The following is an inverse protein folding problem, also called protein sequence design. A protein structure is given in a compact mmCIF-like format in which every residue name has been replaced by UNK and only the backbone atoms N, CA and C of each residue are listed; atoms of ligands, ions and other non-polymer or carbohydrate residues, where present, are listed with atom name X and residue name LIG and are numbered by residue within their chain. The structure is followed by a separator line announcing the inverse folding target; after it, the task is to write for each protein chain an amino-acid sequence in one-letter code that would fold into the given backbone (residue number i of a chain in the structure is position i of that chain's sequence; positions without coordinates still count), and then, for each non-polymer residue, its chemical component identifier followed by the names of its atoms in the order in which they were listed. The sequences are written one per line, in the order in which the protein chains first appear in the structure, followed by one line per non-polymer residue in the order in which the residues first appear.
data_IF_103066115973
#
_entry.id   IF_103066115973
#
_cell.length_a   1.000
_cell.length_b   1.000
_cell.length_c   1.000
_cell.angle_alpha   90.00
_cell.angle_beta   90.00
_cell.angle_gamma   90.00
#
_symmetry.space_group_name_H-M   'P 1'
#
loop_
_entity.id
_entity.type
_entity.pdbx_description
1 polymer ?
#
# COMPACT_ATOMS: atom_id res chain seq x y z
N UNK A 1 1.39 -14.94 -9.22
CA UNK A 1 1.21 -13.81 -8.87
C UNK A 1 2.49 -12.64 -9.78
N UNK A 2 2.01 -11.94 -10.37
CA UNK A 2 3.38 -11.64 -11.58
C UNK A 2 3.06 -9.75 -11.16
N UNK A 3 4.30 -9.02 -10.67
CA UNK A 3 4.35 -7.73 -10.25
C UNK A 3 4.79 -6.68 -11.11
N UNK A 4 3.96 -6.10 -11.61
CA UNK A 4 5.18 -4.75 -12.45
C UNK A 4 4.91 -3.52 -11.24
N UNK A 5 6.81 -3.27 -10.79
CA UNK A 5 6.69 -2.32 -10.02
C UNK A 5 7.64 -1.44 -11.10
N UNK A 6 6.92 -0.10 -10.79
CA UNK A 6 7.71 1.02 -11.13
C UNK A 6 7.80 2.02 -10.42
N UNK A 7 9.51 2.07 -9.81
CA UNK A 7 9.65 3.44 -9.50
C UNK A 7 9.70 4.53 -9.87
N UNK A 8 8.44 5.45 -9.43
CA UNK A 8 8.84 7.29 -9.96
C UNK A 8 9.91 7.45 -8.81
N UNK A 9 10.75 8.25 -9.57
CA UNK A 9 11.62 8.47 -8.36
C UNK A 9 11.82 9.80 -7.68
N UNK A 10 12.89 9.48 -6.58
CA UNK A 10 12.95 10.30 -4.94
C UNK A 10 12.51 11.97 -5.56
N UNK A 11 12.02 12.37 -5.35
CA UNK A 11 11.97 14.29 -5.65
C UNK A 11 12.92 14.69 -4.53
N UNK A 12 14.19 15.05 -4.69
CA UNK A 12 15.23 15.61 -3.76
C UNK A 12 14.63 17.36 -3.81
N UNK A 13 13.78 17.53 -2.89
CA UNK A 13 13.48 18.81 -2.82
C UNK A 13 14.79 19.82 -2.05
N UNK A 14 16.21 19.49 -1.52
CA UNK A 14 17.19 19.89 -1.42
C UNK A 14 17.71 20.82 -1.99
N UNK A 15 17.17 20.75 -3.15
CA UNK A 15 17.71 22.34 -3.90
C UNK A 15 16.58 23.60 -3.58
N UNK A 16 15.73 23.67 -2.52
CA UNK A 16 15.17 25.22 -1.94
C UNK A 16 15.47 25.36 -0.86
N UNK A 17 16.83 24.20 -0.45
CA UNK A 17 17.54 25.30 0.89
C UNK A 17 16.61 24.81 2.07
N UNK A 18 16.02 23.78 2.58
CA UNK A 18 15.30 23.69 3.25
C UNK A 18 15.43 22.46 3.33
N UNK A 19 15.17 21.31 4.42
CA UNK A 19 15.25 19.69 4.65
C UNK A 19 13.39 19.59 3.87
N UNK A 20 12.91 20.04 2.40
CA UNK A 20 11.70 19.44 2.52
C UNK A 20 11.86 17.91 1.87
N UNK A 21 10.84 16.98 2.67
CA UNK A 21 11.04 15.35 3.13
C UNK A 21 11.10 14.52 1.39
N UNK A 22 12.11 13.63 1.82
CA UNK A 22 11.96 12.85 0.90
C UNK A 22 10.53 11.78 0.59
N UNK A 23 10.09 11.46 -0.45
CA UNK A 23 9.10 10.65 -0.59
C UNK A 23 9.26 9.42 -1.76
N UNK A 24 8.43 8.60 -1.90
CA UNK A 24 8.59 7.45 -2.34
C UNK A 24 7.66 7.12 -3.73
N UNK A 25 7.05 7.14 -4.98
CA UNK A 25 6.00 6.83 -5.44
C UNK A 25 6.19 5.37 -5.83
N UNK A 26 5.11 5.10 -5.70
CA UNK A 26 5.21 3.65 -5.92
C UNK A 26 4.23 2.86 -7.01
N UNK A 27 4.47 1.79 -8.38
CA UNK A 27 3.82 1.61 -9.18
C UNK A 27 2.99 0.22 -9.11
N UNK A 28 2.13 -0.33 -9.09
CA UNK A 28 2.00 -1.56 -9.09
C UNK A 28 0.82 -2.21 -9.21
N UNK A 29 1.36 -2.99 -10.50
CA UNK A 29 -0.11 -4.04 -11.30
C UNK A 29 -0.02 -5.45 -10.70
N UNK A 30 -1.49 -6.10 -10.81
CA UNK A 30 -1.04 -7.37 -10.47
C UNK A 30 -2.22 -8.31 -10.27
N UNK A 31 -2.48 -9.40 -9.96
CA UNK A 31 -3.90 -10.38 -9.63
C UNK A 31 -3.63 -10.98 -8.66
N UNK A 32 -4.91 -11.16 -7.44
CA UNK A 32 -5.29 -11.68 -6.55
C UNK A 32 -5.98 -12.88 -6.81
N UNK A 33 -5.75 -14.48 -6.13
CA UNK A 33 -6.60 -15.40 -6.60
C UNK A 33 -6.89 -15.67 -5.68
N UNK A 34 -8.13 -15.45 -5.31
CA UNK A 34 -9.25 -15.36 -3.79
C UNK A 34 -9.15 -16.63 -3.54
N UNK A 35 -9.01 -17.82 -3.77
CA UNK A 35 -9.04 -19.03 -3.52
C UNK A 35 -10.30 -19.58 -2.67
N UNK A 36 -11.42 -18.48 -2.69
CA UNK A 36 -12.62 -18.78 -1.77
C UNK A 36 -12.61 -18.23 -1.07
N UNK A 37 -11.40 -17.08 -0.75
CA UNK A 37 -11.07 -16.15 0.49
C UNK A 37 -11.47 -14.75 -0.11
N UNK A 38 -11.80 -14.26 0.93
CA UNK A 38 -11.52 -12.89 1.28
C UNK A 38 -10.31 -12.43 1.84
N UNK A 39 -9.62 -11.38 1.23
CA UNK A 39 -7.86 -11.05 1.08
C UNK A 39 -7.56 -9.92 0.86
N UNK A 40 -7.28 -9.25 1.93
CA UNK A 40 -6.90 -7.81 1.83
C UNK A 40 -5.14 -7.83 1.07
N UNK A 41 -4.92 -6.91 0.66
CA UNK A 41 -3.89 -6.06 -0.26
C UNK A 41 -3.43 -5.03 1.14
N UNK A 42 -1.85 -5.16 1.87
CA UNK A 42 -1.68 -4.18 2.43
C UNK A 42 -0.32 -3.79 2.30
N UNK A 43 0.30 -2.33 2.29
CA UNK A 43 1.54 -1.91 1.78
C UNK A 43 2.33 -2.00 3.31
N UNK A 44 3.70 -2.38 3.94
CA UNK A 44 3.98 -2.51 4.88
C UNK A 44 5.45 -2.12 4.85
N UNK A 45 5.74 -1.05 5.24
CA UNK A 45 7.29 -0.32 5.59
C UNK A 45 7.78 -1.48 6.58
N UNK A 46 9.15 -2.21 6.02
CA UNK A 46 9.94 -2.85 6.68
C UNK A 46 9.42 -4.27 7.48
N UNK A 47 8.39 -4.66 6.59
CA UNK A 47 7.18 -5.33 6.90
C UNK A 47 6.71 -5.87 8.35
N UNK A 48 6.74 -4.86 9.40
CA UNK A 48 6.52 -4.70 10.87
C UNK A 48 4.87 -4.51 10.24
N UNK A 49 4.00 -5.55 11.39
CA UNK A 49 2.63 -5.29 10.90
C UNK A 49 1.98 -4.69 12.19
N UNK A 50 2.57 -3.32 13.25
CA UNK A 50 1.93 -2.61 13.47
C UNK A 50 2.42 -1.18 14.17
N UNK A 51 2.09 -0.19 14.63
CA UNK A 51 2.48 0.84 14.47
C UNK A 51 1.87 2.05 13.50
N UNK A 52 0.40 1.08 12.94
CA UNK A 52 -0.34 1.71 12.02
C UNK A 52 -1.60 2.53 11.99
N UNK A 53 -1.75 3.77 11.35
CA UNK A 53 -3.45 4.05 11.39
C UNK A 53 -3.79 4.37 10.32
N UNK A 54 -4.54 3.64 9.81
CA UNK A 54 -4.93 4.02 8.46
C UNK A 54 -6.99 4.01 8.26
N UNK A 55 -7.19 4.63 6.89
CA UNK A 55 -8.67 3.45 6.63
C UNK A 55 -8.74 3.83 5.08
N UNK A 56 -9.55 3.45 4.43
CA UNK A 56 -9.56 3.40 2.90
C UNK A 56 -11.28 3.39 2.63
N UNK A 57 -11.16 4.44 2.07
CA UNK A 57 -12.24 4.23 1.13
C UNK A 57 -12.92 3.48 0.28
N UNK A 58 -13.84 2.92 0.09
CA UNK A 58 -14.04 2.04 -1.43
C UNK A 58 -15.33 2.58 -2.15
N UNK A 59 -15.50 2.88 -3.21
CA UNK A 59 -16.10 2.78 -3.86
C UNK A 59 -16.18 2.08 -5.55
N UNK A 60 -17.38 2.41 -6.17
CA UNK A 60 -17.52 1.45 -7.55
C UNK A 60 -18.85 1.10 -7.46
N UNK A 61 -18.98 -0.17 -8.12
CA UNK A 61 -20.30 -1.15 -7.68
C UNK A 61 -20.70 -1.51 -5.99
N UNK A 62 -19.78 -1.41 -5.33
CA UNK A 62 -20.36 -1.22 -3.92
C UNK A 62 -19.62 0.20 -3.09
N UNK A 63 -20.04 0.36 -1.85
CA UNK A 63 -19.44 1.50 -1.07
C UNK A 63 -19.11 1.08 0.35
N UNK A 64 -17.74 1.15 0.91
CA UNK A 64 -17.71 0.85 2.31
C UNK A 64 -16.85 2.05 2.99
N UNK A 65 -16.80 1.93 4.23
CA UNK A 65 -14.68 2.57 4.57
C UNK A 65 -14.52 1.26 5.42
N UNK A 66 -13.24 0.98 5.64
CA UNK A 66 -12.72 -0.01 6.49
C UNK A 66 -11.20 0.91 7.08
N UNK A 67 -11.15 -0.07 8.62
CA UNK A 67 -9.46 0.76 9.18
C UNK A 67 -8.77 -0.48 9.18
N UNK A 68 -7.40 0.03 9.05
CA UNK A 68 -6.50 -1.24 9.41
C UNK A 68 -5.52 -0.29 9.98
N UNK A 69 -4.80 -1.65 10.91
CA UNK A 69 -3.68 -1.15 12.02
C UNK A 69 -2.21 -1.59 11.69
N UNK A 70 -2.30 -3.29 10.70
CA UNK A 70 -1.54 -3.84 10.56
C UNK A 70 -0.37 -3.05 9.06
N UNK A 71 -1.10 -1.95 8.67
CA UNK A 71 -0.55 -1.88 7.57
C UNK A 71 -1.29 -0.39 6.46
N UNK A 72 -0.58 -0.33 5.60
CA UNK A 72 -1.52 0.76 4.67
C UNK A 72 -2.36 -0.38 3.86
N UNK A 73 -3.62 0.09 3.92
CA UNK A 73 -4.74 -0.80 3.03
C UNK A 73 -4.95 -0.54 1.68
N UNK A 74 -4.52 -0.88 0.65
CA UNK A 74 -4.56 -0.86 -0.87
C UNK A 74 -5.73 -1.19 -1.11
N UNK A 75 -6.78 -2.24 -0.78
CA UNK A 75 -7.65 -3.08 -1.12
C UNK A 75 -7.65 -4.32 -0.74
N UNK A 76 -8.61 -5.12 -1.33
CA UNK A 76 -9.08 -6.51 -1.40
C UNK A 76 -9.98 -6.82 -2.56
N UNK A 77 -9.39 -8.52 -2.84
CA UNK A 77 -10.23 -9.15 -3.67
C UNK A 77 -11.74 -9.95 -3.39
N UNK A 78 -12.95 -8.98 -4.03
CA UNK A 78 -13.99 -8.50 -3.45
C UNK A 78 -15.00 -10.14 -3.01
N UNK A 79 -14.67 -10.78 -1.79
CA UNK A 79 -15.59 -11.10 -0.79
C UNK A 79 -15.44 -12.94 -1.45
N UNK A 80 -14.13 -13.03 -1.59
CA UNK A 80 -13.87 -14.55 -2.50
C UNK A 80 -13.70 -14.49 -3.64
N UNK A 81 -13.62 -13.69 -4.74
CA UNK A 81 -13.51 -13.15 -5.94
C UNK A 81 -12.17 -13.00 -6.61
N UNK A 82 -11.67 -13.48 -7.43
CA UNK A 82 -10.19 -13.11 -8.12
C UNK A 82 -10.82 -11.30 -8.48
N UNK A 83 -9.01 -10.96 -8.52
CA UNK A 83 -9.39 -9.65 -8.66
C UNK A 83 -7.88 -9.36 -9.42
N UNK A 84 -8.19 -8.60 -10.72
CA UNK A 84 -7.20 -7.77 -11.44
C UNK A 84 -6.67 -6.37 -10.57
N UNK A 85 -5.44 -5.71 -10.04
CA UNK A 85 -5.23 -4.03 -9.50
C UNK A 85 -4.25 -3.32 -10.57
N UNK A 86 -4.95 -2.23 -9.58
CA UNK A 86 -3.63 -1.08 -10.24
C UNK A 86 -3.42 -0.10 -9.13
N UNK A 87 -2.62 0.06 -8.73
CA UNK A 87 -2.14 0.53 -7.18
C UNK A 87 -1.31 1.67 -7.64
N UNK A 88 -1.66 3.22 -7.56
CA UNK A 88 -0.19 4.00 -7.26
C UNK A 88 -0.32 4.75 -5.63
N UNK A 89 0.81 4.12 -4.93
CA UNK A 89 1.08 4.69 -3.97
C UNK A 89 2.23 5.44 -3.44
N UNK A 90 1.39 6.76 -2.70
CA UNK A 90 2.65 7.63 -2.08
C UNK A 90 3.27 7.45 -0.53
N UNK A 91 4.31 7.49 -0.43
CA UNK A 91 4.53 7.65 0.77
C UNK A 91 5.70 8.54 1.03
N UNK A 92 5.85 9.25 2.46
CA UNK A 92 6.42 10.38 2.95
C UNK A 92 7.69 9.39 3.81
N UNK A 93 8.97 9.69 3.29
CA UNK A 93 10.60 9.01 4.06
C UNK A 93 10.78 10.31 4.87
N UNK A 94 10.02 11.40 5.61
CA UNK A 94 10.60 12.03 6.35
C UNK A 94 11.16 11.15 7.67
N UNK A 95 12.74 11.68 8.49
CA UNK A 95 12.86 11.26 9.48
C UNK A 95 12.36 12.37 10.96
N UNK A 96 12.36 11.41 11.98
CA UNK A 96 11.77 11.69 12.97
C UNK A 96 10.31 12.15 13.24
N UNK A 97 9.26 12.03 11.68
CA UNK A 97 7.99 12.24 12.07
C UNK A 97 7.45 10.83 11.18
N UNK A 98 6.23 11.18 11.73
CA UNK A 98 5.11 10.13 11.39
C UNK A 98 5.18 10.16 10.09
N UNK A 99 5.52 9.15 9.17
CA UNK A 99 5.35 8.99 7.55
C UNK A 99 4.09 8.60 7.18
N UNK A 100 3.42 9.91 6.42
CA UNK A 100 1.98 9.81 5.64
C UNK A 100 2.24 8.94 4.91
N UNK A 101 0.94 7.84 4.23
CA UNK A 101 1.29 7.43 3.52
C UNK A 101 -0.46 7.71 2.82
N UNK A 102 -0.77 7.68 1.30
CA UNK A 102 -1.72 7.50 0.21
C UNK A 102 -1.16 6.75 -0.80
N UNK A 103 -2.19 6.27 -0.92
CA UNK A 103 -2.59 5.57 -1.81
C UNK A 103 -3.97 5.30 -2.85
N UNK A 104 -4.18 5.24 -4.03
CA UNK A 104 -5.38 5.03 -5.14
C UNK A 104 -4.98 3.34 -6.00
N UNK A 105 -6.17 3.53 -5.74
CA UNK A 105 -6.21 1.65 -6.16
C UNK A 105 -7.42 1.24 -7.19
N UNK A 106 -7.60 0.29 -7.86
CA UNK A 106 -8.72 -0.03 -8.72
C UNK A 106 -8.62 -1.37 -9.00
N UNK A 107 -9.27 -2.25 -8.46
CA UNK A 107 -9.82 -3.78 -8.51
C UNK A 107 -10.85 -4.07 -9.30
N UNK A 108 -10.66 -4.97 -10.43
CA UNK A 108 -11.26 -5.41 -11.60
C UNK A 108 -11.85 -6.94 -11.10
N UNK A 109 -12.71 -7.52 -10.92
CA UNK A 109 -13.23 -8.57 -10.28
C UNK A 109 -13.62 -9.71 -11.75
N UNK A 110 -13.17 -10.84 -11.25
CA UNK A 110 -14.30 -12.11 -11.90
C UNK A 110 -15.58 -11.89 -12.49
N UNK A 111 -16.05 -10.95 -12.13
CA UNK A 111 -17.77 -11.20 -11.93
C UNK A 111 -17.92 -9.44 -12.88
N UNK A 112 -16.97 -9.04 -13.26
CA UNK A 112 -16.97 -7.70 -14.07
C UNK A 112 -17.45 -6.42 -13.27
N UNK A 113 -17.47 -6.85 -11.72
CA UNK A 113 -17.24 -5.81 -10.67
C UNK A 113 -15.93 -4.51 -10.71
N UNK A 114 -16.09 -3.30 -10.64
CA UNK A 114 -15.17 -3.08 -10.52
C UNK A 114 -14.90 -1.69 -8.85
N UNK A 115 -14.36 -1.92 -7.74
CA UNK A 115 -13.93 -1.27 -6.49
C UNK A 115 -12.52 -0.49 -6.47
N UNK A 116 -12.83 1.15 -6.46
CA UNK A 116 -11.87 1.62 -6.48
C UNK A 116 -12.02 1.69 -4.75
N UNK A 117 -10.49 2.32 -4.59
CA UNK A 117 -10.21 2.10 -3.16
C UNK A 117 -9.43 3.52 -3.29
N UNK A 118 -9.34 4.64 -1.93
CA UNK A 118 -9.06 5.62 -1.95
C UNK A 118 -8.32 5.83 0.06
N UNK A 119 -6.72 5.32 -0.05
CA UNK A 119 -6.63 5.06 1.64
C UNK A 119 -5.59 5.86 1.44
N UNK A 120 -5.59 6.16 3.13
CA UNK A 120 -4.86 7.26 3.61
C UNK A 120 -4.27 6.66 5.01
N UNK A 121 -3.17 7.29 5.18
CA UNK A 121 -2.86 6.62 6.77
C UNK A 121 -1.19 7.00 7.30
N UNK A 122 -0.73 6.80 8.10
CA UNK A 122 0.66 6.84 8.60
C UNK A 122 0.97 5.79 9.38
N UNK A 123 2.50 5.81 9.18
CA UNK A 123 3.02 4.74 10.22
C UNK A 123 3.80 5.50 11.64
N UNK A 124 3.64 5.41 12.36
CA UNK A 124 3.89 6.24 13.86
C UNK A 124 5.37 6.10 14.79
N UNK A 125 6.26 5.10 14.13
CA UNK A 125 7.96 4.80 14.36
C UNK A 125 8.16 5.75 13.54
N UNK A 126 8.65 6.72 14.10
CA UNK A 126 9.92 7.87 13.92
C UNK A 126 11.27 7.75 13.82
N UNK A 127 11.74 6.30 14.56
CA UNK A 127 13.07 6.42 14.70
C UNK A 127 13.46 4.97 13.63
N UNK A 128 12.84 4.17 13.36
CA UNK A 128 13.19 3.24 12.50
C UNK A 128 13.04 3.54 10.84
N UNK A 129 14.25 3.58 10.30
CA UNK A 129 14.67 4.11 8.85
C UNK A 129 14.07 3.08 7.92
N UNK A 130 12.79 3.70 7.07
CA UNK A 130 12.07 2.41 6.07
C UNK A 130 13.74 2.15 4.89
N UNK A 131 13.63 0.53 4.87
CA UNK A 131 14.45 0.02 4.09
C UNK A 131 13.85 -0.06 2.80
N UNK A 132 12.59 -0.87 3.03
CA UNK A 132 11.73 -1.05 2.52
C UNK A 132 10.11 -1.37 2.13
N UNK A 133 9.33 -1.47 1.34
CA UNK A 133 7.95 -1.58 1.58
C UNK A 133 7.82 -3.24 0.86
N UNK A 134 6.97 -3.88 2.00
CA UNK A 134 6.31 -5.15 1.46
C UNK A 134 5.03 -4.97 1.26
N UNK A 135 4.35 -5.61 0.18
CA UNK A 135 3.06 -5.85 -0.58
C UNK A 135 2.64 -7.18 0.23
N UNK A 136 1.62 -7.39 1.08
CA UNK A 136 1.03 -8.33 1.53
C UNK A 136 -0.28 -8.60 1.76
N UNK A 137 -0.15 -10.14 0.52
CA UNK A 137 -2.07 -10.15 0.58
C UNK A 137 -1.81 -11.13 2.05
N UNK A 138 -3.58 -10.71 2.85
CA UNK A 138 -3.90 -11.24 4.46
C UNK A 138 -5.43 -11.44 4.13
N UNK A 139 -5.70 -12.31 3.94
CA UNK A 139 -7.04 -13.01 4.34
C UNK A 139 -7.08 -13.95 5.76
N UNK A 140 -7.81 -14.89 5.86
CA UNK A 140 -8.37 -15.98 7.35
C UNK A 140 -7.51 -16.96 7.14
N UNK A 141 -6.27 -16.86 8.37
CA UNK A 141 -5.28 -17.98 8.55
C UNK A 141 -4.16 -17.76 7.83
N UNK A 142 -4.17 -16.94 7.13
CA UNK A 142 -2.36 -16.84 6.23
C UNK A 142 -2.15 -15.18 6.07
N UNK A 143 -1.06 -14.78 5.75
CA UNK A 143 -0.25 -13.31 5.42
C UNK A 143 0.86 -13.73 4.58
N UNK A 144 0.73 -13.66 3.18
CA UNK A 144 1.79 -13.94 2.36
C UNK A 144 2.26 -12.35 2.10
N UNK A 145 3.63 -12.82 1.95
CA UNK A 145 4.63 -11.74 0.88
C UNK A 145 4.85 -12.24 -0.23
N UNK A 146 4.15 -10.77 -1.03
CA UNK A 146 3.59 -11.05 -2.61
C UNK A 146 4.91 -10.38 -3.48
N UNK A 147 5.44 -9.28 -2.85
CA UNK A 147 6.39 -8.81 -3.86
C UNK A 147 7.12 -7.52 -2.43
N UNK A 148 8.50 -6.89 -2.85
CA UNK A 148 8.84 -6.22 -2.38
C UNK A 148 9.64 -5.21 -2.94
N UNK A 149 9.65 -4.19 -2.27
CA UNK A 149 10.44 -2.75 -2.91
C UNK A 149 11.38 -2.08 -2.33
N UNK A 150 12.40 -2.12 -2.55
CA UNK A 150 13.56 -1.71 -1.53
C UNK A 150 13.92 -0.28 -1.54
N UNK A 151 14.08 0.60 -1.02
CA UNK A 151 13.80 2.10 -0.49
C UNK A 151 15.37 2.34 -0.78
N UNK A 152 16.08 2.66 -1.62
CA UNK A 152 17.65 3.43 -1.52
C UNK A 152 17.82 4.28 -0.06
N UNK A 153 18.76 3.98 0.50
CA UNK A 153 19.39 4.69 1.66
C UNK A 153 18.80 5.82 1.30
N UNK A 154 18.13 5.93 3.05
CA UNK A 154 17.39 6.66 3.36
C UNK A 154 18.74 8.08 4.05
N UNK A 155 18.79 9.32 3.38
CA UNK A 155 19.59 10.11 3.60
C UNK A 155 19.52 10.31 5.22
#
# INVERSE_FOLDING_TARGET
MEFRIEKCGAIDLARLGRNIGTGVVIRIDGRIDAGGGDNRLLARPNDAAGRYRGFASMSGDAATSEWEQTGLYLGRNGWGLDAHFSISLILSLLPDRKRTAFAISTFAHADERVLGYQSHGFWADTSTPINFIGFWTVGPGRAVLEARVDIPENP
#
